data_IF_425553601893
#
_entry.id   IF_425553601893
#
_cell.length_a   1.000
_cell.length_b   1.000
_cell.length_c   1.000
_cell.angle_alpha   90.00
_cell.angle_beta   90.00
_cell.angle_gamma   90.00
#
_symmetry.space_group_name_H-M   'P 1'
#
loop_
_entity.id
_entity.type
_entity.pdbx_description
1 polymer ?
#
# COMPACT_ATOMS: atom_id res chain seq x y z
N UNK A 1 0.54 -24.74 -9.18
CA UNK A 1 -0.45 -24.57 -10.70
C UNK A 1 0.41 -23.31 -11.12
N UNK A 2 1.13 -23.18 -12.48
CA UNK A 2 1.83 -22.62 -12.82
C UNK A 2 0.56 -21.51 -14.03
N UNK A 3 0.88 -20.65 -13.98
CA UNK A 3 -0.02 -19.40 -14.31
C UNK A 3 0.99 -19.28 -16.09
N UNK A 4 0.67 -20.08 -16.97
CA UNK A 4 1.58 -20.25 -18.24
C UNK A 4 1.54 -18.59 -18.83
N UNK A 5 0.47 -17.32 -18.89
CA UNK A 5 0.23 -16.43 -19.54
C UNK A 5 1.06 -15.18 -18.72
N UNK A 6 1.53 -15.76 -17.53
CA UNK A 6 2.45 -14.48 -17.04
C UNK A 6 3.75 -14.47 -17.18
N UNK A 7 4.60 -13.35 -17.06
CA UNK A 7 5.88 -13.19 -16.90
C UNK A 7 6.42 -14.03 -16.26
N UNK A 8 7.30 -14.41 -16.17
CA UNK A 8 8.37 -15.11 -14.82
C UNK A 8 9.18 -14.00 -13.91
N UNK A 9 8.67 -13.74 -13.11
CA UNK A 9 9.23 -12.58 -11.91
C UNK A 9 10.09 -13.31 -11.10
N UNK A 10 10.99 -12.33 -10.74
CA UNK A 10 11.64 -12.99 -9.36
C UNK A 10 11.01 -13.32 -8.23
N UNK A 11 11.09 -14.75 -7.28
CA UNK A 11 10.55 -14.69 -6.25
C UNK A 11 10.79 -13.82 -5.46
N UNK A 12 9.11 -13.46 -5.16
CA UNK A 12 9.27 -12.78 -4.27
C UNK A 12 9.89 -13.28 -2.52
N UNK A 13 10.27 -12.15 -1.52
CA UNK A 13 10.59 -12.75 -0.56
C UNK A 13 9.69 -13.25 0.16
N UNK A 14 10.18 -13.91 1.45
CA UNK A 14 9.19 -14.40 2.36
C UNK A 14 8.39 -13.72 2.92
N UNK A 15 8.73 -12.56 3.01
CA UNK A 15 7.52 -11.33 3.42
C UNK A 15 6.37 -10.78 2.75
N UNK A 16 7.06 -10.58 1.40
CA UNK A 16 6.25 -10.40 0.34
C UNK A 16 5.31 -11.47 -0.12
N UNK A 17 5.82 -12.78 -0.16
CA UNK A 17 4.93 -14.03 -0.13
C UNK A 17 4.15 -14.14 0.72
N UNK A 18 4.41 -14.15 2.27
CA UNK A 18 3.48 -14.08 3.22
C UNK A 18 2.18 -12.87 2.69
N UNK A 19 2.20 -11.65 2.42
CA UNK A 19 1.30 -10.54 2.19
C UNK A 19 0.56 -11.02 1.17
N UNK A 20 1.18 -11.79 -0.09
CA UNK A 20 0.70 -12.19 -1.16
C UNK A 20 -0.70 -13.31 -0.96
N UNK A 21 -0.15 -14.13 -0.32
CA UNK A 21 -0.86 -15.15 0.32
C UNK A 21 -2.04 -14.85 0.98
N UNK A 22 -1.98 -14.31 2.07
CA UNK A 22 -2.97 -13.50 2.66
C UNK A 22 -3.83 -12.94 2.27
N UNK A 23 -3.62 -11.87 0.75
CA UNK A 23 -4.31 -11.13 0.14
C UNK A 23 -4.94 -12.26 -1.18
N UNK A 24 -4.51 -13.30 -1.45
CA UNK A 24 -4.68 -14.07 -2.42
C UNK A 24 -6.14 -15.02 -1.23
N UNK A 25 -5.89 -15.40 -0.14
CA UNK A 25 -6.77 -16.16 0.47
C UNK A 25 -7.83 -15.35 0.80
N UNK A 26 -8.06 -14.10 0.89
CA UNK A 26 -8.58 -13.13 1.90
C UNK A 26 -9.39 -12.15 1.18
N UNK A 27 -8.70 -12.07 0.25
CA UNK A 27 -9.20 -10.81 -0.74
C UNK A 27 -8.98 -9.24 -0.25
N UNK A 28 -9.86 -8.19 -0.38
CA UNK A 28 -9.35 -6.95 -0.14
C UNK A 28 -9.79 -6.76 1.32
N UNK A 29 -8.63 -5.51 1.56
CA UNK A 29 -8.88 -5.26 2.71
C UNK A 29 -10.17 -4.50 2.83
N UNK A 30 -11.55 -4.34 2.21
CA UNK A 30 -12.88 -3.95 2.52
C UNK A 30 -13.64 -5.39 2.47
N UNK A 31 -13.06 -6.32 2.17
CA UNK A 31 -14.31 -7.69 2.25
C UNK A 31 -14.06 -8.21 4.31
N UNK A 32 -15.39 -8.41 4.28
CA UNK A 32 -15.43 -8.83 5.39
C UNK A 32 -14.26 -10.31 5.84
N UNK A 33 -14.07 -11.06 5.13
CA UNK A 33 -13.53 -12.33 5.24
C UNK A 33 -12.09 -12.06 5.65
N UNK A 34 -11.39 -10.96 4.65
CA UNK A 34 -10.55 -9.97 5.20
C UNK A 34 -10.21 -9.48 6.59
N UNK A 35 -11.34 -9.12 7.07
CA UNK A 35 -11.39 -8.46 8.47
C UNK A 35 -11.31 -9.39 9.66
N UNK A 36 -11.83 -10.56 9.39
CA UNK A 36 -12.25 -11.11 10.17
C UNK A 36 -10.87 -12.19 10.21
N UNK A 37 -10.21 -12.50 8.94
CA UNK A 37 -8.80 -13.01 9.58
C UNK A 37 -7.70 -12.21 9.99
N UNK A 38 -7.99 -10.65 9.63
CA UNK A 38 -7.05 -9.66 10.24
C UNK A 38 -6.71 -9.87 11.48
N UNK A 39 -7.85 -10.26 12.06
CA UNK A 39 -8.30 -9.96 13.41
C UNK A 39 -7.57 -11.18 14.03
N UNK A 40 -7.72 -12.33 13.79
CA UNK A 40 -7.36 -13.41 14.41
C UNK A 40 -5.72 -13.30 14.49
N UNK A 41 -4.91 -12.51 13.52
CA UNK A 41 -3.58 -12.58 13.42
C UNK A 41 -3.08 -12.38 14.63
N UNK A 42 -2.01 -12.61 15.11
CA UNK A 42 -0.88 -11.99 16.33
C UNK A 42 -0.21 -10.08 15.59
N UNK A 43 -0.45 -9.28 16.54
CA UNK A 43 -0.24 -8.01 16.46
C UNK A 43 0.80 -8.32 15.39
N UNK A 44 2.26 -8.69 15.83
CA UNK A 44 3.41 -8.55 14.65
C UNK A 44 2.90 -8.99 13.10
N UNK A 45 2.57 -9.55 13.14
CA UNK A 45 1.87 -10.42 11.61
C UNK A 45 0.78 -9.54 11.37
N UNK A 46 -0.32 -8.45 11.99
CA UNK A 46 -0.95 -7.78 11.45
C UNK A 46 -0.07 -6.34 10.96
N UNK A 47 1.34 -6.18 11.59
CA UNK A 47 2.00 -4.90 11.04
C UNK A 47 2.30 -5.48 9.60
N UNK A 48 3.34 -6.65 9.73
CA UNK A 48 3.33 -7.02 8.36
C UNK A 48 2.49 -6.99 7.04
N UNK A 49 1.46 -6.76 7.18
CA UNK A 49 0.32 -7.31 6.52
C UNK A 49 0.10 -5.65 6.21
N UNK A 50 -0.65 -5.20 7.30
CA UNK A 50 -0.66 -3.71 7.36
C UNK A 50 -0.33 -2.52 6.87
N UNK A 51 1.36 -2.75 7.68
CA UNK A 51 1.77 -1.77 7.05
C UNK A 51 3.39 -2.33 6.38
N UNK A 52 3.69 -1.13 5.40
CA UNK A 52 4.76 -1.21 4.99
C UNK A 52 6.16 -0.04 5.38
N UNK A 53 7.12 -0.35 5.98
CA UNK A 53 7.70 0.54 6.83
C UNK A 53 8.82 1.39 5.59
N UNK A 54 9.13 0.50 4.77
CA UNK A 54 10.09 1.27 3.87
C UNK A 54 8.96 2.41 2.83
N UNK A 55 8.20 1.95 3.10
CA UNK A 55 7.00 2.98 2.12
C UNK A 55 6.45 4.20 3.24
N UNK A 56 6.39 3.93 4.51
CA UNK A 56 6.16 4.66 5.50
C UNK A 56 7.73 5.75 5.23
N UNK A 57 8.67 5.32 5.38
CA UNK A 57 9.78 6.44 5.54
C UNK A 57 10.46 7.11 4.24
N UNK A 58 10.37 6.25 2.84
CA UNK A 58 10.29 6.38 1.93
C UNK A 58 9.23 7.12 0.47
N UNK A 59 8.27 7.11 1.07
CA UNK A 59 6.50 7.26 0.47
C UNK A 59 7.02 7.13 -0.92
N UNK A 60 6.58 7.91 -1.65
CA UNK A 60 6.26 8.05 -3.40
C UNK A 60 7.69 7.24 -4.08
N UNK A 61 8.81 7.36 -3.34
CA UNK A 61 10.21 6.86 -4.21
C UNK A 61 9.94 5.38 -3.89
N UNK A 62 10.20 4.58 -2.89
CA UNK A 62 9.42 3.45 -2.59
C UNK A 62 8.61 2.61 -3.60
N UNK A 63 7.38 3.47 -3.98
CA UNK A 63 6.01 2.93 -5.17
C UNK A 63 6.93 2.91 -6.37
N UNK A 64 8.35 3.98 -6.86
CA UNK A 64 9.17 3.73 -7.73
C UNK A 64 10.03 2.79 -7.78
N UNK A 65 10.43 2.12 -6.62
CA UNK A 65 11.50 0.78 -6.64
C UNK A 65 10.44 -0.38 -6.95
N UNK A 66 9.31 -0.11 -6.62
CA UNK A 66 8.58 -1.64 -6.71
C UNK A 66 8.20 -1.65 -8.17
N UNK A 67 8.43 -0.41 -9.03
CA UNK A 67 7.58 -0.66 -10.02
C UNK A 67 6.12 0.15 -10.34
N UNK A 68 5.89 0.40 -9.38
CA UNK A 68 4.56 1.52 -9.17
C UNK A 68 4.68 3.02 -9.71
N UNK A 69 5.22 3.42 -11.13
CA UNK A 69 5.24 4.84 -11.60
C UNK A 69 4.42 5.59 -11.15
N UNK A 70 2.64 4.73 -11.93
CA UNK A 70 1.19 5.90 -11.82
C UNK A 70 1.11 5.59 -10.47
N UNK A 71 1.40 4.84 -9.50
CA UNK A 71 0.97 5.42 -8.55
C UNK A 71 1.86 6.18 -7.71
N UNK A 72 3.08 6.17 -7.80
CA UNK A 72 3.83 7.06 -7.21
C UNK A 72 3.73 8.80 -8.11
N UNK A 73 3.70 8.87 -8.85
CA UNK A 73 2.91 9.69 -9.45
C UNK A 73 1.30 10.38 -8.85
N UNK A 74 0.83 9.58 -8.44
CA UNK A 74 -0.28 9.77 -8.04
C UNK A 74 -0.35 10.34 -7.05
N UNK A 75 0.87 9.96 -5.95
CA UNK A 75 1.32 9.88 -4.20
C UNK A 75 1.92 11.29 -4.41
N UNK A 76 2.33 11.59 -5.83
CA UNK A 76 3.28 12.88 -5.58
C UNK A 76 1.88 14.19 -5.61
N UNK A 77 1.16 13.56 -6.82
CA UNK A 77 0.05 14.91 -6.64
C UNK A 77 -0.58 15.08 -5.28
N UNK A 78 -1.01 14.24 -4.62
CA UNK A 78 -1.29 14.15 -3.11
C UNK A 78 -0.52 15.07 -2.59
N UNK A 79 0.66 14.68 -2.17
CA UNK A 79 2.09 14.92 -1.60
C UNK A 79 1.73 16.50 -2.47
N UNK A 80 1.85 17.08 -3.07
CA UNK A 80 2.04 18.93 -3.08
C UNK A 80 0.58 18.97 -3.17
N UNK A 81 -0.67 18.54 -3.10
CA UNK A 81 -1.69 19.20 -3.04
C UNK A 81 -1.98 19.11 -0.92
N UNK A 82 -1.60 18.16 -0.53
CA UNK A 82 -1.14 18.71 1.08
C UNK A 82 -0.21 19.98 1.61
N UNK A 83 0.76 19.71 0.59
CA UNK A 83 1.31 20.82 0.70
C UNK A 83 1.15 22.51 0.68
N UNK A 84 0.44 22.07 -0.52
CA UNK A 84 -0.73 23.84 -0.70
C UNK A 84 -1.27 24.03 0.89
N UNK A 85 -2.16 23.22 0.75
CA UNK A 85 -3.23 22.93 2.02
C UNK A 85 -2.36 23.51 3.26
N UNK A 86 -1.83 22.38 3.76
CA UNK A 86 -0.37 22.85 5.24
C UNK A 86 0.23 24.47 4.83
N UNK A 87 0.39 24.91 3.59
CA UNK A 87 0.88 26.46 3.66
C UNK A 87 -0.16 27.08 4.53
N UNK A 88 -1.59 27.30 4.26
CA UNK A 88 -2.01 27.72 4.82
C UNK A 88 -3.00 27.33 6.19
N UNK A 89 -1.83 26.70 6.59
CA UNK A 89 -2.66 26.33 8.29
C UNK A 89 -1.03 26.05 9.01
N UNK A 90 -1.58 25.96 10.43
CA UNK A 90 -0.69 26.02 11.85
C UNK A 90 0.62 25.27 11.32
N UNK A 91 1.70 25.53 11.74
CA UNK A 91 2.72 24.63 11.51
C UNK A 91 2.23 23.28 11.91
N UNK A 92 1.45 23.03 13.46
CA UNK A 92 1.35 21.92 14.17
C UNK A 92 0.68 21.34 13.11
N UNK A 93 -0.39 21.72 12.48
CA UNK A 93 -1.71 20.72 11.77
C UNK A 93 -0.94 20.30 10.69
N UNK A 94 0.31 21.34 9.79
CA UNK A 94 0.94 21.18 8.79
C UNK A 94 1.50 19.71 8.84
N UNK A 95 2.32 19.47 10.02
CA UNK A 95 3.20 18.11 10.11
C UNK A 95 2.22 16.77 10.61
N UNK A 96 1.18 17.46 11.20
CA UNK A 96 0.28 16.55 11.35
C UNK A 96 -0.79 16.00 10.25
N UNK A 97 -0.68 16.72 8.64
CA UNK A 97 -1.11 15.99 7.43
C UNK A 97 0.03 15.54 7.14
N UNK A 98 1.30 15.87 7.27
CA UNK A 98 2.44 15.00 7.04
C UNK A 98 2.83 13.50 7.39
N UNK A 99 2.32 13.54 8.83
CA UNK A 99 2.59 12.47 9.12
C UNK A 99 1.49 11.20 8.84
N UNK A 100 0.00 11.51 8.91
CA UNK A 100 -1.16 10.73 7.98
C UNK A 100 -0.85 10.50 6.89
N UNK A 101 -0.17 11.28 5.69
CA UNK A 101 -0.32 11.13 4.50
C UNK A 101 1.18 10.00 4.91
N UNK A 102 1.86 9.65 5.53
CA UNK A 102 3.28 8.85 5.49
C UNK A 102 2.57 7.84 6.07
N UNK A 103 1.46 7.70 7.26
CA UNK A 103 1.53 6.52 7.60
C UNK A 103 0.15 5.74 6.29
N UNK A 104 -0.19 7.08 5.63
CA UNK A 104 -1.38 6.15 4.74
C UNK A 104 -0.67 5.63 3.51
N UNK A 105 0.76 6.22 3.03
CA UNK A 105 1.20 5.37 1.77
C UNK A 105 1.96 3.99 2.97
N UNK A 106 2.62 3.91 3.94
CA UNK A 106 2.66 2.61 4.44
C UNK A 106 1.78 1.50 4.20
N UNK A 107 0.37 2.24 5.07
CA UNK A 107 -0.30 0.91 4.73
C UNK A 107 -1.44 0.80 3.06
N UNK A 108 -0.91 1.51 2.45
CA UNK A 108 -1.41 1.52 1.01
C UNK A 108 -0.26 0.35 0.04
N UNK A 109 0.57 0.88 0.60
CA UNK A 109 1.97 0.20 -0.09
C UNK A 109 1.72 -2.16 -0.58
N UNK A 110 1.25 -2.15 0.38
CA UNK A 110 1.45 -3.79 0.55
C UNK A 110 0.32 -3.98 -0.65
N UNK A 111 -0.45 -3.79 -0.27
CA UNK A 111 -1.65 -4.02 -1.19
C UNK A 111 -2.25 -3.91 -2.67
N UNK A 112 -1.69 -2.40 -2.40
CA UNK A 112 -1.47 -1.59 -3.77
C UNK A 112 0.13 -2.69 -5.02
N UNK A 113 1.11 -3.13 -4.25
CA UNK A 113 2.06 -4.08 -5.42
C UNK A 113 1.40 -5.21 -5.37
N UNK A 114 0.67 -5.72 -4.24
CA UNK A 114 -0.40 -7.21 -4.78
C UNK A 114 -1.27 -6.73 -5.87
N UNK A 115 -2.06 -5.44 -6.32
CA UNK A 115 -3.02 -5.45 -7.06
C UNK A 115 -1.96 -5.12 -8.41
N UNK A 116 -0.60 -4.55 -8.21
CA UNK A 116 -0.04 -4.24 -9.39
C UNK A 116 0.66 -5.67 -9.83
N UNK A 117 1.20 -6.90 -9.00
CA UNK A 117 1.52 -8.01 -9.74
C UNK A 117 0.41 -9.16 -10.02
N UNK A 118 -0.84 -8.97 -9.15
CA UNK A 118 -1.41 -10.24 -9.41
C UNK A 118 -2.69 -10.01 -10.36
N UNK A 119 -3.05 -8.57 -10.24
CA UNK A 119 -4.55 -8.34 -10.67
C UNK A 119 -3.56 -7.32 -12.35
N UNK A 120 -2.48 -6.94 -12.20
CA UNK A 120 -2.07 -6.11 -13.56
C UNK A 120 -2.74 -4.74 -13.16
N UNK A 121 -2.82 -4.30 -12.12
CA UNK A 121 -3.80 -3.22 -11.84
C UNK A 121 -2.74 -1.84 -12.59
N UNK A 122 -3.40 -1.06 -13.41
CA UNK A 122 -2.44 0.47 -13.84
C UNK A 122 -3.56 1.36 -13.36
N UNK A 123 -3.57 1.40 -12.44
CA UNK A 123 -4.59 2.35 -11.44
C UNK A 123 -3.37 3.91 -11.33
N UNK A 124 -3.44 4.39 -11.33
CA UNK A 124 -2.66 5.42 -10.72
C UNK A 124 -3.52 6.03 -9.04
N UNK A 125 -4.92 5.22 -8.76
CA UNK A 125 -5.14 5.60 -7.22
C UNK A 125 -4.08 4.74 -6.24
N UNK A 126 -3.38 5.26 -5.70
CA UNK A 126 -2.33 4.18 -4.49
C UNK A 126 -2.95 3.77 -3.61
N UNK A 127 -4.35 4.27 -3.26
CA UNK A 127 -5.34 3.57 -2.56
C UNK A 127 -6.79 2.18 -2.90
N UNK A 128 -6.29 2.28 -4.23
CA UNK A 128 -6.76 1.47 -4.56
C UNK A 128 -7.83 0.15 -3.65
N UNK A 129 -8.81 0.01 -4.07
CA UNK A 129 -9.04 -1.55 -2.80
C UNK A 129 -9.56 -1.19 -1.39
N UNK A 130 -8.93 -0.03 -1.12
CA UNK A 130 -8.38 -0.04 0.11
C UNK A 130 -9.80 0.67 0.73
N UNK A 131 -10.71 0.31 1.56
CA UNK A 131 -11.54 0.39 2.44
C UNK A 131 -11.35 0.23 4.00
N UNK A 132 -11.30 1.61 4.83
CA UNK A 132 -10.92 1.17 6.49
C UNK A 132 -12.50 1.36 7.21
N UNK A 133 -13.26 2.10 6.75
CA UNK A 133 -14.51 2.33 6.91
C UNK A 133 -15.83 1.69 6.67
#
# INVERSE_FOLDING_TARGET
>A
METPNLPQRAPLSPKWQFRFDFFDRYGAPSTPEYKAAFKALPFMERLKINMNFFALFFGFIYFFILGMWRKALGLIGIWLALAVVAAFLPEAIGRGLGIAYSLLVGMAANYAYYLDQRKGSVSWNPFEGLRWW
#
